data_IF_440372561627
#
_entry.id   IF_440372561627
#
_cell.length_a   1.000
_cell.length_b   1.000
_cell.length_c   1.000
_cell.angle_alpha   90.00
_cell.angle_beta   90.00
_cell.angle_gamma   90.00
#
_symmetry.space_group_name_H-M   'P 1'
#
loop_
_entity.id
_entity.type
_entity.pdbx_description
1 polymer ?
#
# COMPACT_ATOMS: atom_id res chain seq x y z
N UNK A 1 43.29 6.66 28.42
CA UNK A 1 42.64 5.87 27.32
C UNK A 1 41.07 5.59 28.03
N UNK A 2 40.40 6.16 27.02
CA UNK A 2 38.93 6.61 26.87
C UNK A 2 37.89 5.79 26.47
N UNK A 3 37.00 5.19 27.16
CA UNK A 3 36.05 3.93 25.94
C UNK A 3 34.84 4.99 25.61
N UNK A 4 34.93 4.65 24.38
CA UNK A 4 33.73 5.58 23.36
C UNK A 4 32.11 4.89 23.36
N UNK A 5 31.63 5.61 23.56
CA UNK A 5 30.17 5.10 23.56
C UNK A 5 29.76 5.02 22.26
N UNK A 6 29.09 3.88 21.91
CA UNK A 6 28.29 3.35 20.43
C UNK A 6 26.79 4.03 21.20
N UNK A 7 26.63 4.83 19.83
CA UNK A 7 25.04 5.19 20.10
C UNK A 7 24.01 4.58 19.54
N UNK A 8 23.25 4.00 19.91
CA UNK A 8 22.20 2.77 19.38
C UNK A 8 21.51 3.50 17.92
N UNK A 9 21.52 2.37 17.39
CA UNK A 9 20.86 2.90 16.01
C UNK A 9 19.03 2.88 16.29
N UNK A 10 18.30 4.25 16.31
CA UNK A 10 16.93 4.17 16.45
C UNK A 10 16.07 3.74 15.37
N UNK A 11 15.21 3.85 14.86
CA UNK A 11 14.48 3.87 13.88
C UNK A 11 14.00 2.86 12.71
N UNK A 12 14.37 1.56 13.06
CA UNK A 12 13.46 0.77 12.05
C UNK A 12 11.74 0.23 11.88
N UNK A 13 11.40 0.47 13.44
CA UNK A 13 9.91 0.22 13.68
C UNK A 13 9.03 0.44 12.72
N UNK A 14 9.09 1.72 12.00
CA UNK A 14 7.88 2.25 11.55
C UNK A 14 7.70 1.46 9.55
N UNK A 15 8.88 1.05 9.35
CA UNK A 15 9.12 0.22 7.94
C UNK A 15 8.84 -0.89 7.79
N UNK A 16 8.49 -1.86 8.55
CA UNK A 16 8.71 -3.51 8.79
C UNK A 16 7.07 -3.33 8.50
N UNK A 17 5.88 -2.87 9.45
CA UNK A 17 4.89 -2.82 9.96
C UNK A 17 4.17 -2.11 8.64
N UNK A 18 4.60 -1.35 7.93
CA UNK A 18 4.16 -0.61 6.71
C UNK A 18 4.19 -1.18 5.73
N UNK A 19 5.30 -2.20 5.42
CA UNK A 19 5.75 -3.23 4.73
C UNK A 19 4.83 -4.21 4.39
N UNK A 20 4.27 -5.09 5.41
CA UNK A 20 4.02 -6.18 5.81
C UNK A 20 2.27 -5.63 4.95
N UNK A 21 1.81 -5.17 5.88
CA UNK A 21 -0.03 -4.52 5.78
C UNK A 21 0.32 -4.35 3.66
N UNK A 22 1.38 -3.72 3.62
CA UNK A 22 1.11 -2.84 1.98
C UNK A 22 1.04 -4.30 1.41
N UNK A 23 2.03 -5.36 1.60
CA UNK A 23 2.21 -6.61 0.65
C UNK A 23 0.96 -7.48 1.14
N UNK A 24 -0.13 -7.47 1.62
CA UNK A 24 -1.08 -8.08 2.22
C UNK A 24 -2.32 -7.71 1.18
N UNK A 25 -2.69 -5.99 1.36
CA UNK A 25 -2.97 -4.73 0.50
C UNK A 25 -2.86 -5.29 -1.17
N UNK A 26 -1.30 -5.16 -1.41
CA UNK A 26 -0.83 -5.57 -3.01
C UNK A 26 -1.52 -6.57 -3.37
N UNK A 27 -1.58 -8.10 -2.37
CA UNK A 27 -2.06 -9.63 -3.43
C UNK A 27 -3.36 -9.13 -3.17
N UNK A 28 -4.38 -8.79 -2.70
CA UNK A 28 -5.60 -8.22 -2.96
C UNK A 28 -6.05 -7.22 -4.02
N UNK A 29 -5.23 -6.59 -4.49
CA UNK A 29 -5.53 -5.55 -5.59
C UNK A 29 -5.22 -6.05 -7.00
N UNK A 30 -3.94 -6.81 -6.68
CA UNK A 30 -3.76 -7.83 -8.16
C UNK A 30 -4.53 -8.56 -8.57
N UNK A 31 -5.46 -9.15 -7.71
CA UNK A 31 -6.24 -10.11 -8.23
C UNK A 31 -7.94 -9.94 -8.81
N UNK A 32 -8.09 -8.78 -7.86
CA UNK A 32 -9.35 -8.12 -7.92
C UNK A 32 -9.46 -6.53 -9.42
N UNK A 33 -8.28 -6.83 -9.74
CA UNK A 33 -8.41 -5.70 -11.01
C UNK A 33 -8.31 -6.50 -12.72
N UNK A 34 -9.02 -7.58 -12.74
CA UNK A 34 -9.37 -8.23 -14.06
C UNK A 34 -10.37 -7.70 -15.00
N UNK A 35 -11.39 -6.73 -14.26
CA UNK A 35 -12.56 -6.40 -14.96
C UNK A 35 -12.41 -5.11 -14.64
N UNK A 36 -11.62 -3.54 -15.20
CA UNK A 36 -11.55 -2.35 -15.48
C UNK A 36 -11.34 -2.23 -17.00
N UNK A 37 -12.51 -2.70 -17.43
CA UNK A 37 -12.95 -2.00 -18.97
C UNK A 37 -14.14 -1.04 -19.31
N UNK A 38 -13.61 0.11 -19.45
CA UNK A 38 -14.22 1.29 -19.73
C UNK A 38 -15.40 0.88 -20.49
N UNK A 39 -16.82 1.00 -20.86
CA UNK A 39 -17.32 0.43 -21.31
C UNK A 39 -18.44 1.66 -20.56
N UNK A 40 -18.95 2.52 -21.90
CA UNK A 40 -20.02 3.58 -21.96
C UNK A 40 -21.39 2.50 -22.30
N UNK A 41 -22.63 2.23 -21.64
CA UNK A 41 -23.68 2.12 -22.32
C UNK A 41 -24.89 1.82 -21.21
N UNK A 42 -25.63 2.89 -20.71
CA UNK A 42 -26.90 3.19 -20.25
C UNK A 42 -28.03 1.88 -21.29
N UNK A 43 -28.43 0.66 -20.60
CA UNK A 43 -29.69 0.91 -20.77
C UNK A 43 -29.99 0.58 -19.07
N UNK A 44 -31.69 1.10 -19.25
CA UNK A 44 -33.24 1.33 -17.96
C UNK A 44 -33.17 0.13 -17.73
N UNK A 45 -33.46 -0.03 -16.11
CA UNK A 45 -34.39 -1.28 -15.38
C UNK A 45 -35.04 -0.49 -14.62
N UNK A 46 -36.34 -0.56 -14.76
CA UNK A 46 -37.31 -0.10 -13.93
C UNK A 46 -37.30 -0.89 -12.82
N UNK A 47 -38.10 0.15 -11.52
CA UNK A 47 -37.51 -0.82 -10.09
C UNK A 47 -39.29 -1.08 -10.11
N UNK A 48 -38.47 -2.63 -8.75
CA UNK A 48 -39.50 -2.81 -7.43
C UNK A 48 -38.37 -4.13 -6.65
N UNK A 49 -39.12 -3.00 -5.45
CA UNK A 49 -38.84 -3.99 -4.15
C UNK A 49 -37.46 -4.54 -3.73
N UNK A 50 -36.94 -3.70 -2.65
CA UNK A 50 -36.18 -4.13 -1.70
C UNK A 50 -36.35 -3.71 -0.50
N UNK A 51 -36.91 -4.19 0.70
CA UNK A 51 -37.88 -3.57 1.84
C UNK A 51 -35.78 -3.16 2.56
N UNK A 52 -36.48 -2.50 3.87
CA UNK A 52 -35.61 -1.50 4.34
C UNK A 52 -34.63 -2.20 4.89
N UNK A 53 -33.09 -2.14 5.19
CA UNK A 53 -32.31 -2.57 6.08
C UNK A 53 -31.91 -1.49 6.95
N UNK A 54 -31.67 -1.37 8.38
CA UNK A 54 -31.84 -0.31 9.44
C UNK A 54 -30.35 0.67 8.90
N UNK A 55 -30.45 2.04 8.52
CA UNK A 55 -28.98 2.59 8.36
C UNK A 55 -28.28 2.41 9.98
N UNK A 56 -27.14 1.92 9.72
CA UNK A 56 -26.12 2.56 10.42
C UNK A 56 -25.38 4.03 9.96
N UNK A 57 -25.17 4.57 11.19
CA UNK A 57 -24.39 6.02 11.13
C UNK A 57 -23.55 6.34 10.51
N UNK A 58 -22.94 6.96 9.46
CA UNK A 58 -22.25 6.65 8.52
C UNK A 58 -20.16 6.76 9.33
N UNK A 59 -19.93 5.70 9.23
CA UNK A 59 -18.43 5.72 10.43
C UNK A 59 -17.47 6.73 9.33
N UNK A 60 -17.20 7.44 9.70
CA UNK A 60 -16.27 8.73 9.06
C UNK A 60 -15.17 7.73 8.77
N UNK A 61 -14.48 7.06 7.34
CA UNK A 61 -13.68 6.24 7.40
C UNK A 61 -12.52 7.84 7.14
N UNK A 62 -11.93 7.42 8.27
CA UNK A 62 -10.54 7.86 8.81
C UNK A 62 -9.59 8.07 7.49
N UNK A 63 -10.07 8.72 6.63
CA UNK A 63 -9.39 9.36 4.98
C UNK A 63 -7.43 9.74 5.70
N UNK A 64 -6.94 8.39 5.62
CA UNK A 64 -5.52 8.03 5.48
C UNK A 64 -4.68 9.93 5.63
N UNK A 65 -4.52 10.26 6.65
CA UNK A 65 -3.34 11.53 6.76
C UNK A 65 -2.34 10.99 5.96
N UNK A 66 -2.25 11.64 4.53
CA UNK A 66 -0.63 12.44 4.06
C UNK A 66 -0.40 11.05 3.14
N UNK A 67 -1.31 10.98 1.94
CA UNK A 67 -0.81 11.30 0.87
C UNK A 67 0.14 11.99 0.69
N UNK A 68 1.35 12.73 0.74
CA UNK A 68 1.70 13.91 -0.03
C UNK A 68 1.72 13.86 -1.57
N UNK A 69 1.75 15.32 -2.50
CA UNK A 69 1.56 15.63 -3.59
C UNK A 69 2.71 14.40 -3.99
N UNK A 70 2.82 13.93 -4.73
CA UNK A 70 3.55 12.94 -5.90
C UNK A 70 4.39 14.08 -6.67
N UNK A 71 5.91 14.12 -5.68
CA UNK A 71 6.72 14.99 -6.34
C UNK A 71 7.27 14.24 -7.91
N UNK A 72 8.19 15.01 -8.57
CA UNK A 72 8.75 14.61 -9.67
C UNK A 72 9.91 13.04 -9.42
N UNK A 73 10.23 13.17 -8.21
CA UNK A 73 11.12 12.17 -7.87
C UNK A 73 10.23 10.61 -8.04
N UNK A 74 8.98 10.55 -7.08
CA UNK A 74 8.04 9.52 -7.57
C UNK A 74 7.49 9.32 -8.29
N UNK A 75 7.61 9.88 -9.25
CA UNK A 75 6.97 9.74 -10.89
C UNK A 75 7.88 9.05 -11.72
N UNK A 76 9.63 9.62 -11.36
CA UNK A 76 10.61 8.84 -11.91
C UNK A 76 10.28 7.44 -11.72
N UNK A 77 10.28 7.29 -10.33
CA UNK A 77 10.77 5.94 -10.18
C UNK A 77 9.56 4.87 -10.48
N UNK A 78 8.10 5.67 -10.76
CA UNK A 78 7.20 4.56 -11.27
C UNK A 78 7.58 4.68 -13.11
N UNK A 79 7.63 5.64 -13.33
CA UNK A 79 7.97 5.44 -14.96
C UNK A 79 9.08 4.31 -15.19
N UNK A 80 9.91 4.16 -14.15
CA UNK A 80 11.17 3.50 -14.29
C UNK A 80 10.63 1.59 -14.36
N UNK A 81 9.60 1.64 -13.21
CA UNK A 81 8.94 0.22 -13.12
C UNK A 81 7.98 -0.02 -14.37
N UNK A 82 7.50 0.87 -15.06
CA UNK A 82 7.07 0.68 -16.42
C UNK A 82 7.83 0.33 -17.29
N UNK A 83 8.88 0.66 -17.26
CA UNK A 83 10.22 0.55 -18.25
C UNK A 83 10.33 -0.57 -18.41
N UNK A 84 10.26 -1.09 -17.15
CA UNK A 84 10.78 -2.35 -16.68
C UNK A 84 10.26 -3.44 -17.29
N UNK A 85 8.68 -3.16 -17.86
CA UNK A 85 7.44 -3.84 -17.95
C UNK A 85 7.34 -3.49 -19.52
N UNK A 86 7.60 -2.26 -20.62
CA UNK A 86 7.05 -2.28 -21.68
C UNK A 86 7.99 -0.65 -21.93
N UNK A 87 8.66 -0.20 -22.19
CA UNK A 87 9.40 1.07 -22.53
C UNK A 87 8.42 1.84 -23.47
N UNK A 88 7.71 1.60 -24.75
CA UNK A 88 6.80 2.19 -25.00
C UNK A 88 5.55 2.53 -23.77
N UNK A 89 5.13 2.00 -23.11
CA UNK A 89 4.00 2.47 -21.58
C UNK A 89 5.06 3.55 -21.01
N UNK A 90 6.30 3.22 -20.50
CA UNK A 90 6.85 4.26 -20.21
C UNK A 90 7.63 5.57 -20.73
N UNK A 91 7.44 5.48 -22.36
CA UNK A 91 7.28 6.55 -23.00
C UNK A 91 6.20 7.56 -22.96
N UNK A 92 4.57 6.86 -22.96
CA UNK A 92 3.61 7.30 -23.10
C UNK A 92 3.50 7.94 -21.72
N UNK A 93 4.02 7.36 -20.64
CA UNK A 93 3.75 7.91 -19.04
C UNK A 93 4.37 9.26 -19.28
N UNK A 94 5.80 9.40 -19.75
CA UNK A 94 6.51 10.81 -20.01
C UNK A 94 5.80 11.84 -20.77
N UNK A 95 5.20 10.81 -21.69
CA UNK A 95 4.66 12.28 -22.57
C UNK A 95 3.44 12.91 -21.76
N UNK A 96 3.14 12.17 -21.45
CA UNK A 96 1.30 12.89 -20.64
C UNK A 96 1.94 13.39 -19.34
N UNK A 97 3.12 13.37 -18.52
CA UNK A 97 3.61 14.09 -17.73
C UNK A 97 4.22 15.04 -18.24
N UNK A 98 4.92 15.21 -19.60
CA UNK A 98 5.13 16.76 -20.12
C UNK A 98 3.95 16.92 -20.34
N UNK A 99 2.81 16.86 -20.92
CA UNK A 99 1.84 17.45 -21.67
C UNK A 99 0.68 18.24 -20.39
N UNK A 100 0.51 17.18 -19.45
CA UNK A 100 -0.32 17.88 -18.29
C UNK A 100 -0.18 16.96 -16.70
N UNK A 101 1.03 17.60 -16.06
CA UNK A 101 1.65 17.35 -15.18
C UNK A 101 0.61 16.46 -13.95
N UNK A 102 -0.44 17.59 -13.99
CA UNK A 102 -1.44 17.58 -12.81
C UNK A 102 -2.44 16.80 -12.49
N UNK A 103 -2.71 16.76 -13.87
CA UNK A 103 -3.80 15.68 -14.22
C UNK A 103 -3.10 13.87 -14.10
N UNK A 104 -1.62 14.07 -15.10
CA UNK A 104 -0.91 12.48 -14.71
C UNK A 104 -0.78 11.97 -13.26
N UNK A 105 -0.18 13.15 -12.80
CA UNK A 105 -0.17 12.46 -11.08
C UNK A 105 -1.74 12.44 -10.51
N UNK A 106 -2.45 12.91 -10.72
CA UNK A 106 -3.97 12.78 -9.99
C UNK A 106 -4.17 11.37 -10.85
N UNK A 107 -4.03 10.87 -12.09
CA UNK A 107 -4.34 9.17 -12.61
C UNK A 107 -3.38 8.55 -12.06
N UNK A 108 -2.08 8.86 -11.47
CA UNK A 108 -1.63 7.60 -10.84
C UNK A 108 -1.80 7.55 -9.68
N UNK A 109 -2.17 8.85 -8.54
CA UNK A 109 -3.02 8.40 -7.39
C UNK A 109 -3.91 7.12 -7.56
N UNK A 110 -4.95 7.39 -8.62
CA UNK A 110 -5.93 7.19 -8.88
C UNK A 110 -5.89 5.16 -9.39
N UNK A 111 -5.14 5.60 -10.05
CA UNK A 111 -5.32 3.89 -11.30
C UNK A 111 -3.38 3.59 -10.87
N UNK A 112 -2.20 4.23 -10.59
CA UNK A 112 -0.92 3.54 -10.44
C UNK A 112 -0.40 3.01 -9.38
N UNK A 113 -1.94 2.64 -8.38
CA UNK A 113 -1.68 1.18 -6.94
C UNK A 113 -0.42 0.44 -7.59
N UNK A 114 -0.83 -0.23 -8.75
CA UNK A 114 -0.29 -1.60 -9.54
C UNK A 114 1.26 -1.17 -9.68
N UNK A 115 1.69 -0.11 -9.83
CA UNK A 115 2.88 0.75 -9.99
C UNK A 115 4.30 0.49 -8.51
N UNK A 116 3.00 1.39 -7.41
CA UNK A 116 3.67 1.09 -6.36
C UNK A 116 3.39 0.28 -5.83
N UNK A 117 2.84 -0.77 -5.58
CA UNK A 117 3.01 -1.94 -5.43
C UNK A 117 4.64 -3.08 -5.93
N UNK A 118 4.42 -2.47 -6.98
CA UNK A 118 5.80 -3.27 -7.77
C UNK A 118 7.05 -2.55 -7.34
N UNK A 119 6.89 -0.93 -7.50
CA UNK A 119 8.08 -0.06 -6.51
C UNK A 119 8.33 -0.82 -5.39
N UNK A 120 7.26 -1.40 -4.34
CA UNK A 120 7.44 -1.93 -3.35
C UNK A 120 8.20 -3.19 -3.28
N UNK A 121 8.00 -4.34 -4.69
CA UNK A 121 8.50 -4.86 -4.24
C UNK A 121 9.78 -4.80 -4.96
N UNK A 122 10.47 -4.03 -6.08
CA UNK A 122 11.36 -3.90 -6.22
C UNK A 122 12.61 -3.72 -5.00
N UNK A 123 12.65 -2.85 -4.16
CA UNK A 123 13.23 -3.02 -2.95
C UNK A 123 13.31 -4.23 -1.84
N UNK A 124 12.01 -4.63 -1.71
CA UNK A 124 11.81 -5.22 -0.11
C UNK A 124 11.84 -6.92 -1.06
N UNK A 125 11.14 -7.30 -2.09
CA UNK A 125 11.26 -8.88 -2.83
C UNK A 125 12.38 -8.32 -4.01
N UNK A 126 12.62 -8.45 -4.35
CA UNK A 126 13.71 -8.18 -6.04
C UNK A 126 13.32 -9.14 -6.87
N UNK A 127 13.03 -10.75 -6.28
CA UNK A 127 13.08 -11.99 -7.33
C UNK A 127 11.30 -11.82 -7.55
N UNK A 128 10.71 -11.45 -6.38
CA UNK A 128 9.24 -11.49 -6.71
C UNK A 128 9.21 -10.64 -7.65
N UNK A 129 9.54 -9.14 -7.48
CA UNK A 129 9.54 -7.89 -8.21
C UNK A 129 9.54 -8.54 -10.02
N UNK A 130 11.06 -9.37 -10.20
CA UNK A 130 11.10 -9.96 -12.11
C UNK A 130 10.32 -10.40 -11.85
N UNK A 131 9.57 -11.86 -11.74
CA UNK A 131 8.59 -12.43 -11.86
C UNK A 131 7.50 -11.52 -12.45
N UNK A 132 6.86 -10.74 -10.98
CA UNK A 132 5.37 -9.85 -11.59
C UNK A 132 5.73 -9.14 -12.71
N UNK A 133 6.81 -8.43 -13.03
CA UNK A 133 7.32 -7.60 -14.09
C UNK A 133 7.31 -8.65 -15.66
N UNK A 134 7.76 -9.81 -15.52
CA UNK A 134 7.70 -10.66 -16.69
C UNK A 134 6.33 -10.95 -16.80
N UNK A 135 5.73 -10.99 -16.02
CA UNK A 135 4.24 -11.57 -15.90
C UNK A 135 3.43 -10.67 -17.04
N UNK A 136 3.53 -9.41 -16.35
CA UNK A 136 2.35 -8.56 -17.24
C UNK A 136 3.32 -7.75 -18.79
N UNK A 137 4.65 -8.03 -18.97
CA UNK A 137 5.36 -8.17 -20.47
C UNK A 137 4.33 -8.64 -21.14
N UNK A 138 4.58 -10.31 -20.71
CA UNK A 138 4.04 -11.55 -21.18
C UNK A 138 2.56 -11.63 -21.66
N UNK A 139 1.79 -10.69 -20.62
CA UNK A 139 0.40 -10.42 -21.00
C UNK A 139 0.46 -9.42 -21.96
N UNK A 140 0.68 -8.03 -22.24
CA UNK A 140 0.79 -7.38 -23.16
C UNK A 140 1.26 -8.31 -24.58
N UNK A 141 2.28 -9.08 -24.57
CA UNK A 141 2.47 -9.90 -25.70
C UNK A 141 1.54 -10.91 -26.40
N UNK A 142 0.96 -11.50 -25.10
CA UNK A 142 -0.24 -12.24 -25.75
C UNK A 142 -1.25 -11.53 -26.23
N UNK A 143 -1.59 -10.20 -25.80
CA UNK A 143 -2.40 -9.42 -26.22
C UNK A 143 -2.44 -9.34 -27.44
N UNK A 144 -1.09 -9.05 -27.67
CA UNK A 144 -0.64 -8.47 -29.35
C UNK A 144 -0.68 -9.31 -30.25
N UNK A 145 0.12 -10.38 -30.00
CA UNK A 145 0.01 -11.62 -30.84
C UNK A 145 -1.49 -12.22 -31.18
N UNK A 146 -2.60 -12.18 -30.17
CA UNK A 146 -4.48 -12.56 -30.43
C UNK A 146 -4.74 -11.65 -31.07
N UNK A 147 -4.65 -9.80 -31.02
CA UNK A 147 -4.85 -9.22 -31.91
C UNK A 147 -4.07 -9.14 -34.01
N UNK A 148 -2.68 -9.72 -34.23
CA UNK A 148 -2.34 -10.27 -34.94
C UNK A 148 -2.99 -11.28 -35.79
N UNK A 149 -3.41 -12.54 -34.51
CA UNK A 149 -3.63 -13.55 -34.95
C UNK A 149 -5.40 -13.18 -36.02
N UNK A 150 -6.42 -12.74 -35.02
CA UNK A 150 -6.88 -12.11 -36.03
C UNK A 150 -7.16 -11.30 -37.44
N UNK A 151 -6.29 -10.26 -37.29
CA UNK A 151 -5.84 -9.85 -38.40
C UNK A 151 -5.79 -10.68 -39.90
N UNK A 152 -4.93 -11.53 -39.49
CA UNK A 152 -4.69 -12.56 -40.23
C UNK A 152 -5.30 -14.25 -41.13
N UNK A 153 -6.26 -14.46 -39.62
CA UNK A 153 -7.11 -15.74 -39.65
C UNK A 153 -7.80 -16.07 -41.39
N UNK A 154 -8.51 -14.79 -41.89
CA UNK A 154 -9.45 -14.88 -42.84
C UNK A 154 -8.41 -14.42 -44.52
N UNK A 155 -7.22 -14.53 -44.08
CA UNK A 155 -6.01 -14.20 -45.57
C UNK A 155 -4.93 -14.48 -45.53
N UNK A 156 -4.72 -15.67 -44.40
CA UNK A 156 -3.34 -16.54 -44.63
C UNK A 156 -3.87 -17.70 -43.41
N UNK A 157 -4.33 -18.36 -43.68
CA UNK A 157 -4.80 -19.50 -42.85
C UNK A 157 -3.38 -20.41 -42.08
N UNK A 158 -2.11 -20.23 -42.82
CA UNK A 158 -1.12 -21.09 -42.74
C UNK A 158 -0.34 -19.66 -41.64
N UNK A 159 -0.30 -18.70 -41.55
CA UNK A 159 0.11 -17.75 -40.67
C UNK A 159 -0.83 -17.61 -39.23
N UNK A 160 -1.67 -18.17 -39.56
CA UNK A 160 -2.88 -17.86 -38.54
C UNK A 160 -1.69 -18.83 -37.78
N UNK A 161 -2.36 -20.11 -38.13
CA UNK A 161 -2.28 -21.41 -37.52
C UNK A 161 -0.54 -21.37 -36.45
N UNK A 162 0.36 -20.50 -37.26
CA UNK A 162 1.86 -20.40 -36.73
C UNK A 162 1.90 -19.48 -35.62
N UNK A 163 0.76 -18.29 -35.31
CA UNK A 163 0.29 -17.38 -34.34
C UNK A 163 -0.03 -18.28 -33.43
N UNK A 164 -1.10 -19.08 -33.82
CA UNK A 164 -1.91 -19.72 -32.58
C UNK A 164 -0.97 -20.81 -31.48
N UNK A 165 -0.27 -21.38 -32.34
CA UNK A 165 0.85 -22.06 -31.73
C UNK A 165 1.77 -21.38 -31.30
N UNK A 166 2.48 -19.93 -31.23
CA UNK A 166 2.74 -19.20 -30.39
C UNK A 166 2.23 -18.92 -29.11
N UNK A 167 0.82 -18.07 -29.57
CA UNK A 167 0.17 -17.94 -28.56
C UNK A 167 -0.02 -18.91 -27.28
N UNK A 168 -0.36 -20.34 -27.90
CA UNK A 168 -0.29 -21.13 -26.59
C UNK A 168 0.54 -21.22 -26.07
N UNK A 169 2.09 -21.44 -26.47
CA UNK A 169 3.70 -21.48 -25.77
C UNK A 169 3.56 -20.43 -24.89
N UNK A 170 2.68 -18.91 -25.42
CA UNK A 170 3.15 -17.78 -24.52
C UNK A 170 1.88 -17.88 -23.03
N UNK A 171 0.57 -18.55 -23.45
CA UNK A 171 -0.57 -18.82 -22.75
C UNK A 171 0.43 -19.99 -21.22
N UNK A 172 1.10 -20.93 -21.57
CA UNK A 172 1.88 -21.73 -20.91
C UNK A 172 2.89 -20.87 -20.16
N UNK A 173 3.47 -20.24 -20.73
CA UNK A 173 4.04 -19.49 -19.55
C UNK A 173 3.62 -18.60 -18.80
N UNK A 174 2.63 -18.04 -18.95
CA UNK A 174 1.92 -17.15 -18.52
C UNK A 174 1.82 -18.13 -16.92
N UNK A 175 1.40 -18.79 -17.26
CA UNK A 175 0.64 -19.90 -16.02
C UNK A 175 2.00 -19.68 -15.27
N UNK A 176 3.00 -20.60 -15.75
CA UNK A 176 4.16 -21.16 -14.92
C UNK A 176 4.89 -19.72 -14.17
N UNK A 177 4.75 -18.27 -15.31
CA UNK A 177 5.21 -17.18 -14.07
C UNK A 177 4.08 -16.90 -13.17
N UNK A 178 2.33 -17.21 -13.04
CA UNK A 178 1.91 -17.09 -12.27
C UNK A 178 1.88 -17.74 -11.19
N UNK A 179 2.47 -18.89 -11.17
CA UNK A 179 2.63 -20.05 -10.60
C UNK A 179 4.00 -19.73 -9.11
N UNK A 180 4.93 -19.60 -9.96
CA UNK A 180 6.12 -18.76 -9.61
C UNK A 180 5.67 -17.75 -8.89
N UNK A 181 4.71 -16.61 -9.14
CA UNK A 181 5.02 -15.48 -8.05
C UNK A 181 3.92 -15.80 -7.33
N UNK A 182 3.06 -16.83 -7.18
CA UNK A 182 2.50 -17.38 -5.61
C UNK A 182 3.32 -18.01 -4.87
N UNK A 183 4.12 -19.01 -5.52
CA UNK A 183 5.53 -19.41 -4.84
C UNK A 183 6.29 -18.36 -4.05
N UNK A 184 6.29 -17.84 -4.43
CA UNK A 184 7.53 -16.08 -3.69
C UNK A 184 6.30 -15.76 -2.93
N UNK A 185 5.02 -15.41 -3.12
CA UNK A 185 4.29 -14.48 -2.19
C UNK A 185 4.22 -15.96 -0.99
N UNK A 186 3.73 -16.60 -1.22
CA UNK A 186 3.32 -17.69 -0.47
C UNK A 186 4.44 -18.14 0.81
N UNK A 187 6.06 -17.82 0.17
CA UNK A 187 7.31 -17.58 1.00
C UNK A 187 7.88 -16.27 1.64
N UNK A 188 7.44 -15.48 0.94
CA UNK A 188 7.38 -13.76 1.76
C UNK A 188 6.72 -13.73 2.91
N UNK A 189 4.81 -14.20 3.04
CA UNK A 189 3.90 -14.77 3.74
C UNK A 189 4.62 -15.41 5.05
N UNK A 190 5.26 -16.67 4.90
CA UNK A 190 5.62 -17.47 5.74
C UNK A 190 6.99 -16.51 6.50
N UNK A 191 7.80 -15.98 6.01
CA UNK A 191 8.89 -14.87 6.30
C UNK A 191 8.48 -13.93 7.03
N UNK A 192 7.21 -12.84 6.79
CA UNK A 192 6.87 -12.13 7.54
C UNK A 192 5.79 -12.85 8.90
N UNK A 193 5.34 -13.94 8.53
CA UNK A 193 4.46 -14.79 10.29
C UNK A 193 5.53 -15.11 11.15
N UNK A 194 6.41 -15.40 10.47
CA UNK A 194 7.54 -15.80 11.32
C UNK A 194 8.57 -14.74 12.53
N UNK A 195 8.07 -13.79 11.19
CA UNK A 195 9.51 -12.46 11.86
C UNK A 195 8.19 -11.36 13.13
N UNK A 196 7.02 -12.03 12.68
CA UNK A 196 5.76 -11.19 13.64
C UNK A 196 5.91 -12.56 14.77
N UNK A 197 5.90 -13.20 14.82
CA UNK A 197 6.14 -14.67 15.99
C UNK A 197 7.21 -14.09 16.89
N UNK A 198 8.86 -14.47 16.38
CA UNK A 198 9.60 -13.90 16.54
C UNK A 198 9.27 -12.53 17.80
N UNK A 199 9.04 -11.30 16.72
CA UNK A 199 8.59 -10.28 17.50
C UNK A 199 7.66 -10.10 19.41
N UNK A 200 7.11 -10.96 18.61
CA UNK A 200 5.62 -11.35 19.95
C UNK A 200 6.09 -11.78 20.46
N UNK A 201 7.31 -13.02 20.71
CA UNK A 201 7.86 -13.48 21.62
C UNK A 201 9.10 -12.82 22.47
N UNK A 202 9.64 -11.57 22.00
CA UNK A 202 10.63 -10.44 22.60
C UNK A 202 9.58 -9.75 22.98
N UNK A 203 8.49 -8.86 22.61
CA UNK A 203 7.32 -8.16 23.66
C UNK A 203 7.03 -9.05 24.48
N UNK A 204 6.52 -10.41 24.57
CA UNK A 204 5.89 -11.17 25.34
C UNK A 204 7.25 -11.43 26.77
N UNK A 205 8.61 -11.73 26.73
CA UNK A 205 9.82 -11.64 27.51
C UNK A 205 9.88 -9.77 27.74
N UNK A 206 9.69 -9.00 27.26
CA UNK A 206 10.14 -7.38 27.77
C UNK A 206 8.46 -7.62 28.69
N UNK A 207 7.51 -8.16 28.36
CA UNK A 207 6.38 -7.64 29.63
C UNK A 207 6.16 -7.46 30.66
N UNK A 208 7.26 -8.47 31.46
CA UNK A 208 6.89 -8.46 32.77
C UNK A 208 7.93 -7.71 33.33
N UNK A 209 8.99 -7.17 32.44
CA UNK A 209 10.07 -5.64 32.76
C UNK A 209 9.19 -4.64 32.86
N UNK A 210 8.39 -4.57 31.59
CA UNK A 210 7.96 -3.11 31.39
C UNK A 210 6.21 -3.02 32.63
N UNK A 211 5.66 -4.27 32.71
CA UNK A 211 4.94 -4.40 33.67
C UNK A 211 5.44 -3.79 35.48
N UNK A 212 6.41 -4.18 35.84
CA UNK A 212 7.10 -4.03 36.89
C UNK A 212 7.72 -2.74 36.81
N UNK A 213 8.33 -1.67 35.61
CA UNK A 213 8.48 -0.56 35.65
C UNK A 213 7.04 0.15 36.12
N UNK A 214 6.08 0.10 35.09
CA UNK A 214 4.93 0.71 35.51
C UNK A 214 4.08 1.01 36.66
N UNK A 215 4.58 -0.23 37.49
CA UNK A 215 3.88 -0.73 38.78
C UNK A 215 4.71 0.32 39.60
N UNK A 216 6.09 0.73 39.76
CA UNK A 216 6.92 1.19 40.45
C UNK A 216 6.62 2.35 40.05
N UNK A 217 6.29 3.20 38.80
CA UNK A 217 6.06 4.72 38.68
C UNK A 217 4.60 4.89 39.05
N UNK A 218 3.99 4.00 39.44
CA UNK A 218 2.39 4.54 40.10
C UNK A 218 2.50 4.29 41.23
N UNK A 219 3.25 4.05 41.90
CA UNK A 219 3.65 3.87 43.07
C UNK A 219 4.46 5.47 43.75
N UNK A 220 5.13 5.68 42.91
CA UNK A 220 6.32 7.00 43.11
C UNK A 220 5.07 7.71 42.89
N UNK A 221 3.97 7.96 42.04
CA UNK A 221 3.42 9.24 42.16
C UNK A 221 2.61 9.12 42.60
N UNK A 222 2.05 10.80 43.66
CA UNK A 222 0.91 10.67 44.32
C UNK A 222 -0.18 10.65 43.54
N UNK A 223 -1.35 10.36 43.35
CA UNK A 223 -2.78 10.77 42.39
C UNK A 223 -3.04 12.26 42.74
N UNK A 224 -2.45 13.33 41.57
CA UNK A 224 -2.62 14.49 42.40
C UNK A 224 -3.10 14.77 40.30
N UNK A 225 -4.11 14.91 39.80
CA UNK A 225 -4.63 15.45 38.78
C UNK A 225 -5.40 14.97 37.74
N UNK A 226 -5.86 15.71 37.40
CA UNK A 226 -7.29 14.99 35.99
C UNK A 226 -6.53 15.08 34.45
N UNK A 227 -5.36 14.84 34.63
CA UNK A 227 -4.79 15.09 33.14
C UNK A 227 -4.72 13.54 32.94
N UNK A 228 -4.98 13.38 31.08
CA UNK A 228 -5.56 11.80 30.47
C UNK A 228 -4.44 11.37 29.72
N UNK A 229 -3.09 12.02 30.95
CA UNK A 229 -2.01 11.11 30.29
C UNK A 229 -1.46 10.61 30.93
N UNK A 230 -1.98 9.61 31.98
CA UNK A 230 -1.49 8.83 33.00
C UNK A 230 -0.28 7.63 32.65
N UNK A 231 0.71 7.24 33.75
CA UNK A 231 1.30 6.02 33.74
C UNK A 231 1.15 5.21 33.25
N UNK A 232 -0.14 4.87 33.04
CA UNK A 232 -0.66 3.30 31.98
C UNK A 232 -0.37 3.57 30.29
N UNK A 233 -0.35 4.80 29.74
CA UNK A 233 -0.18 4.83 28.27
C UNK A 233 1.28 4.07 28.18
N UNK A 234 2.16 3.62 28.92
CA UNK A 234 2.84 2.35 28.78
C UNK A 234 3.00 1.35 28.55
N UNK A 235 1.33 0.96 29.25
CA UNK A 235 0.76 -0.70 28.61
C UNK A 235 -0.21 -0.64 27.84
N UNK A 236 0.03 0.23 26.89
CA UNK A 236 -0.37 0.50 25.47
C UNK A 236 -0.02 -0.21 24.08
N UNK A 237 -0.43 -1.22 23.76
CA UNK A 237 0.07 -2.36 22.63
C UNK A 237 0.67 -1.21 21.66
N UNK A 238 1.91 -1.30 21.31
CA UNK A 238 2.67 -0.43 20.64
C UNK A 238 3.11 1.10 21.01
N UNK A 239 3.04 1.35 22.28
CA UNK A 239 3.85 2.52 22.65
C UNK A 239 5.38 2.16 23.25
N UNK A 240 5.90 3.37 22.22
CA UNK A 240 7.08 3.28 22.70
C UNK A 240 8.16 3.95 24.01
N UNK A 241 8.70 3.77 24.67
CA UNK A 241 9.10 4.81 25.63
C UNK A 241 9.86 5.42 25.02
N UNK A 242 9.43 6.46 25.35
CA UNK A 242 10.11 7.89 25.00
C UNK A 242 8.75 9.08 23.97
N UNK A 243 7.36 8.45 23.59
CA UNK A 243 6.79 8.88 22.46
C UNK A 243 6.37 10.58 23.08
N UNK A 244 7.08 10.87 24.17
CA UNK A 244 6.98 12.38 24.68
C UNK A 244 6.30 13.75 23.29
N UNK A 245 5.18 13.96 23.55
CA UNK A 245 4.94 15.10 22.06
C UNK A 245 5.15 16.05 22.29
N UNK A 246 5.80 16.58 21.02
CA UNK A 246 6.46 17.86 20.78
C UNK A 246 5.99 19.16 21.30
N UNK A 247 6.27 19.81 22.42
CA UNK A 247 5.66 21.09 23.13
C UNK A 247 5.38 22.18 21.83
N UNK A 248 4.38 22.21 21.97
CA UNK A 248 3.92 23.55 21.08
C UNK A 248 2.20 23.46 20.62
N UNK A 249 1.49 24.14 21.99
CA UNK A 249 -0.02 24.57 21.61
C UNK A 249 -0.62 25.55 22.99
N UNK A 250 0.54 26.26 23.35
CA UNK A 250 0.10 27.60 24.06
C UNK A 250 -0.56 28.33 22.86
N UNK A 251 -1.15 28.98 22.37
CA UNK A 251 -1.93 29.71 21.62
C UNK A 251 -3.47 29.88 22.08
N UNK A 252 -3.74 30.50 23.50
CA UNK A 252 -4.52 32.33 23.19
C UNK A 252 -5.82 31.51 23.08
N UNK A 253 -7.03 31.47 24.12
CA UNK A 253 -8.40 32.00 24.32
C UNK A 253 -8.17 32.81 25.42
N UNK A 254 -8.16 33.88 25.19
CA UNK A 254 -8.53 35.45 25.59
C UNK A 254 -9.98 35.55 25.88
N UNK A 255 -10.69 35.87 26.88
CA UNK A 255 -11.69 35.52 27.10
C UNK A 255 -12.57 36.41 26.14
N UNK A 256 -14.00 36.03 25.73
CA UNK A 256 -14.94 36.87 25.26
C UNK A 256 -16.33 36.91 26.71
N UNK A 257 -16.15 38.21 27.08
CA UNK A 257 -17.08 38.84 27.85
C UNK A 257 -18.11 38.64 26.77
N UNK A 258 -19.42 38.19 27.58
CA UNK A 258 -20.77 39.04 26.93
C UNK A 258 -21.71 40.20 27.51
N UNK A 259 -21.56 41.08 26.43
CA UNK A 259 -22.80 42.21 27.06
C UNK A 259 -23.67 41.90 26.50
N UNK A 260 -24.77 41.15 27.52
CA UNK A 260 -25.80 41.42 27.46
C UNK A 260 -26.61 41.05 28.49
N UNK A 261 -26.83 41.58 29.50
CA UNK A 261 -27.52 41.75 30.88
C UNK A 261 -28.13 43.07 30.60
N UNK A 262 -29.25 43.47 30.00
CA UNK A 262 -29.99 44.83 30.45
C UNK A 262 -31.07 44.67 29.68
N UNK A 263 -31.67 44.10 30.07
CA UNK A 263 -33.50 44.02 29.73
C UNK A 263 -34.19 43.92 31.16
#
# INVERSE_FOLDING_TARGET
MSPSHATGSACSFGRILLATVLLALCVQAMSASADDQVTDATPAATPEDRASAPQDPPRDRRRGKGRGSLNDGDMERLISVAEDISPEWASSLRARLAENPEEARADFRRYGRRLFGLLMLKDSNPELYKVRVAELALKKGIKDQAGRYHAVLATDPGEAERIAGNLKQLVVQSVDLELRARSLELQALDIAVRELRAKLMSEVEDSRARAERVWQELLAEPAIGDEDDGPLDGLRPGSLPGDRRRPGSEQGRAGVANPDDRG
#
